data_IF_579948267087
#
_entry.id   IF_579948267087
#
_cell.length_a   1.000
_cell.length_b   1.000
_cell.length_c   1.000
_cell.angle_alpha   90.00
_cell.angle_beta   90.00
_cell.angle_gamma   90.00
#
_symmetry.space_group_name_H-M   'P 1'
#
loop_
_entity.id
_entity.type
_entity.pdbx_description
1 polymer ?
#
# COMPACT_ATOMS: atom_id res chain seq x y z
N UNK A 1 -6.70 28.93 17.82
CA UNK A 1 -6.41 28.03 16.83
C UNK A 1 -7.24 26.57 17.02
N UNK A 2 -7.69 26.62 16.29
CA UNK A 2 -8.13 25.08 16.54
C UNK A 2 -7.22 23.88 15.87
N UNK A 3 -7.41 22.97 16.15
CA UNK A 3 -5.79 21.79 16.36
C UNK A 3 -5.91 21.46 15.29
N UNK A 4 -5.46 21.58 13.76
CA UNK A 4 -5.47 20.70 13.15
C UNK A 4 -5.66 19.43 13.28
N UNK A 5 -6.72 18.92 12.62
CA UNK A 5 -7.25 17.67 12.34
C UNK A 5 -6.32 16.84 12.11
N UNK A 6 -5.97 15.43 12.52
CA UNK A 6 -5.00 14.71 12.07
C UNK A 6 -5.86 13.35 11.41
N UNK A 7 -5.26 14.04 10.66
CA UNK A 7 -5.32 12.72 9.64
C UNK A 7 -5.06 11.29 9.95
N UNK A 8 -6.21 10.54 9.56
CA UNK A 8 -5.54 9.02 9.55
C UNK A 8 -4.10 8.35 8.51
N UNK A 9 -3.13 7.90 8.93
CA UNK A 9 -2.12 7.37 8.04
C UNK A 9 -2.59 6.24 7.33
N UNK A 10 -2.21 6.46 6.01
CA UNK A 10 -2.25 5.93 4.88
C UNK A 10 -0.93 4.60 4.59
N UNK A 11 -1.15 3.52 4.02
CA UNK A 11 -0.35 2.68 3.97
C UNK A 11 -0.18 1.64 2.59
N UNK A 12 0.33 1.55 1.68
CA UNK A 12 0.41 0.94 0.85
C UNK A 12 1.00 -0.26 1.47
N UNK A 13 -0.16 -1.36 1.02
CA UNK A 13 0.17 -2.72 1.55
C UNK A 13 0.75 -3.47 -0.05
N UNK A 14 1.85 -4.18 -0.03
CA UNK A 14 1.96 -5.34 -1.28
C UNK A 14 1.99 -6.26 -0.50
N UNK A 15 1.29 -7.57 -1.21
CA UNK A 15 0.76 -8.69 -0.35
C UNK A 15 1.69 -9.73 -1.82
N UNK A 16 3.17 -10.58 -1.54
CA UNK A 16 3.43 -11.85 -2.30
C UNK A 16 2.24 -12.79 -2.48
N UNK A 17 1.67 -12.70 -3.61
CA UNK A 17 0.94 -13.78 -4.35
C UNK A 17 1.15 -14.63 -4.58
N UNK A 18 2.84 -14.59 -5.11
CA UNK A 18 3.40 -15.72 -5.87
C UNK A 18 4.18 -16.43 -5.14
N UNK A 19 5.30 -17.77 -5.28
CA UNK A 19 5.68 -18.37 -4.77
C UNK A 19 6.73 -17.88 -3.76
N UNK A 20 6.69 -18.27 -2.18
CA UNK A 20 7.04 -17.50 -1.29
C UNK A 20 8.49 -17.81 -1.10
N UNK A 21 9.35 -19.36 -1.99
CA UNK A 21 10.64 -19.36 -1.48
C UNK A 21 11.63 -18.98 -2.76
N UNK A 22 10.93 -18.22 -3.90
CA UNK A 22 11.61 -17.57 -4.83
C UNK A 22 11.80 -16.22 -5.04
N UNK A 23 12.61 -15.33 -4.61
CA UNK A 23 12.52 -13.51 -5.22
C UNK A 23 12.81 -13.59 -6.69
N UNK A 24 11.70 -13.09 -7.08
CA UNK A 24 11.55 -12.36 -8.47
C UNK A 24 11.67 -10.96 -8.80
N UNK A 25 11.99 -10.10 -9.83
CA UNK A 25 11.95 -9.18 -10.50
C UNK A 25 10.92 -8.42 -9.92
N UNK A 26 9.78 -8.71 -10.58
CA UNK A 26 8.02 -8.23 -9.85
C UNK A 26 8.54 -7.65 -8.02
N UNK A 27 9.09 -8.50 -7.55
CA UNK A 27 9.61 -7.83 -6.12
C UNK A 27 9.71 -6.80 -6.14
N UNK A 28 11.18 -6.37 -6.29
CA UNK A 28 11.74 -5.44 -6.50
C UNK A 28 11.25 -4.31 -6.91
N UNK A 29 10.42 -4.45 -8.52
CA UNK A 29 10.09 -3.69 -9.39
C UNK A 29 8.99 -3.13 -8.56
N UNK A 30 8.38 -3.35 -7.92
CA UNK A 30 6.62 -2.81 -7.55
C UNK A 30 7.04 -2.11 -6.32
N UNK A 31 8.24 -2.53 -5.54
CA UNK A 31 8.80 -1.86 -4.25
C UNK A 31 9.37 -0.61 -4.70
N UNK A 32 10.42 -0.83 -5.59
CA UNK A 32 11.23 0.55 -6.44
C UNK A 32 10.11 1.56 -7.24
N UNK A 33 8.49 1.40 -7.04
CA UNK A 33 7.96 2.01 -7.94
C UNK A 33 7.03 2.56 -6.81
N UNK A 34 6.31 1.84 -5.94
CA UNK A 34 5.57 2.09 -5.39
C UNK A 34 6.10 3.36 -3.79
N UNK A 35 7.78 3.20 -3.98
CA UNK A 35 8.14 3.83 -2.91
C UNK A 35 8.06 5.54 -3.36
N UNK A 36 8.72 6.07 -4.57
CA UNK A 36 8.18 8.03 -4.84
C UNK A 36 6.77 7.69 -4.46
N UNK A 37 5.58 6.96 -4.98
CA UNK A 37 4.25 7.76 -4.79
C UNK A 37 4.03 7.42 -3.09
N UNK A 38 4.59 6.62 -2.26
CA UNK A 38 4.23 6.45 -1.25
C UNK A 38 5.53 8.11 -0.27
N UNK A 39 6.50 8.30 -0.74
CA UNK A 39 6.85 9.26 -0.33
C UNK A 39 6.48 10.80 -0.98
N UNK A 40 5.97 11.14 -1.71
CA UNK A 40 5.22 11.84 -2.42
C UNK A 40 4.07 12.29 -1.89
N UNK A 41 3.53 11.32 -1.37
CA UNK A 41 1.81 11.38 -0.85
C UNK A 41 1.94 11.19 0.76
N UNK A 42 2.71 11.19 1.54
CA UNK A 42 3.02 10.74 2.77
C UNK A 42 2.90 9.24 3.17
N UNK A 43 2.65 8.55 2.21
CA UNK A 43 2.01 7.03 2.80
C UNK A 43 3.09 6.47 3.55
N UNK A 44 2.60 5.66 4.00
CA UNK A 44 3.58 4.51 4.45
C UNK A 44 3.11 3.44 3.71
N UNK A 45 4.56 2.55 2.79
CA UNK A 45 4.71 1.44 2.36
C UNK A 45 5.12 0.24 3.24
N UNK A 46 4.21 -0.89 3.09
CA UNK A 46 4.51 -2.41 4.08
C UNK A 46 4.38 -3.27 3.08
N UNK A 47 5.55 -4.20 3.05
CA UNK A 47 5.49 -5.48 2.00
C UNK A 47 5.31 -6.47 2.76
N UNK A 48 4.91 -7.29 2.62
CA UNK A 48 4.36 -8.53 3.32
C UNK A 48 4.70 -10.29 2.16
N UNK A 49 5.52 -11.01 3.08
CA UNK A 49 5.79 -12.13 2.38
C UNK A 49 6.57 -12.30 1.84
N UNK A 50 7.39 -11.41 1.40
CA UNK A 50 8.48 -11.07 0.42
C UNK A 50 9.84 -12.10 0.34
N UNK A 51 9.78 -12.98 -0.38
CA UNK A 51 10.98 -13.34 0.04
C UNK A 51 12.30 -13.11 -0.46
N UNK A 52 12.74 -11.83 0.19
CA UNK A 52 14.26 -11.40 0.68
C UNK A 52 15.15 -12.10 0.84
N UNK A 53 16.32 -12.63 0.54
CA UNK A 53 17.48 -12.92 0.77
C UNK A 53 17.79 -12.64 2.19
N UNK A 54 18.42 -13.51 3.15
CA UNK A 54 18.58 -14.03 4.61
C UNK A 54 19.40 -12.53 5.25
N UNK A 55 20.16 -12.07 4.47
CA UNK A 55 21.21 -11.18 4.46
C UNK A 55 20.14 -9.54 4.96
N UNK A 56 19.02 -9.77 3.96
CA UNK A 56 18.37 -8.40 4.21
C UNK A 56 17.19 -8.45 5.18
N UNK A 57 17.68 -8.71 6.07
CA UNK A 57 17.15 -8.71 7.74
C UNK A 57 16.19 -7.83 8.22
N UNK A 58 16.74 -6.47 7.56
CA UNK A 58 16.11 -5.34 8.50
C UNK A 58 15.64 -4.09 6.72
N UNK A 59 14.60 -3.10 7.18
CA UNK A 59 14.20 -2.29 6.58
C UNK A 59 15.39 -1.53 5.81
N UNK A 60 16.08 -0.80 6.38
CA UNK A 60 17.04 -0.46 5.75
C UNK A 60 17.99 -1.14 5.12
N UNK A 61 18.59 -3.03 4.93
CA UNK A 61 19.12 -3.21 4.18
C UNK A 61 18.59 -3.05 2.80
N UNK A 62 17.41 -3.88 3.21
CA UNK A 62 16.35 -3.99 1.70
C UNK A 62 16.29 -3.15 1.12
N UNK A 63 15.85 -1.50 1.44
CA UNK A 63 15.58 -0.23 0.71
C UNK A 63 17.14 -0.16 0.38
N UNK A 64 18.27 -0.12 0.76
CA UNK A 64 19.67 0.10 -0.04
C UNK A 64 19.93 -0.90 -1.04
N UNK A 65 19.22 -2.12 -0.99
CA UNK A 65 19.38 -3.21 -1.99
C UNK A 65 18.60 -2.60 -3.52
N UNK A 66 17.34 -2.21 -2.76
CA UNK A 66 16.70 -1.92 -3.71
C UNK A 66 16.92 -0.61 -4.54
N UNK A 67 17.28 0.00 -4.00
CA UNK A 67 18.22 1.44 -4.21
C UNK A 67 19.07 1.35 -5.07
N UNK A 68 20.48 0.38 -5.02
CA UNK A 68 21.46 -0.13 -5.20
C UNK A 68 21.35 -1.02 -6.98
N UNK A 69 19.81 -1.42 -6.81
CA UNK A 69 19.93 -2.68 -8.14
C UNK A 69 18.79 -2.30 -8.76
N UNK A 70 17.89 -1.42 -8.75
CA UNK A 70 16.93 -0.95 -9.15
C UNK A 70 17.16 -0.10 -10.43
N UNK A 71 16.49 -0.42 -11.74
CA UNK A 71 16.29 0.50 -13.43
C UNK A 71 16.12 1.82 -13.10
N UNK A 72 14.90 1.99 -11.96
CA UNK A 72 14.29 3.29 -11.79
C UNK A 72 15.44 4.74 -11.99
N UNK A 73 16.61 4.39 -11.84
CA UNK A 73 17.46 5.64 -11.74
C UNK A 73 17.52 6.25 -10.09
N UNK A 74 17.98 7.60 -9.85
CA UNK A 74 17.82 8.28 -8.80
C UNK A 74 16.70 8.40 -7.67
N UNK A 75 15.43 7.53 -8.61
CA UNK A 75 14.03 7.51 -7.68
C UNK A 75 13.80 6.10 -6.96
N UNK A 76 15.27 5.92 -7.32
CA UNK A 76 15.72 4.24 -6.08
C UNK A 76 15.89 4.54 -4.87
N UNK A 77 16.55 6.16 -4.10
CA UNK A 77 16.52 6.88 -3.00
C UNK A 77 15.14 6.32 -2.81
N UNK A 78 14.21 6.89 -3.10
CA UNK A 78 12.96 7.02 -2.27
C UNK A 78 12.91 6.07 -1.41
N UNK A 79 13.25 4.82 -1.73
CA UNK A 79 13.24 3.63 -0.72
C UNK A 79 14.20 3.78 0.15
N UNK A 80 15.31 4.65 0.45
CA UNK A 80 15.83 4.99 1.52
C UNK A 80 15.60 5.62 2.31
N UNK A 81 14.72 6.82 1.87
CA UNK A 81 14.20 7.65 2.96
C UNK A 81 13.08 7.66 3.35
N UNK A 82 12.30 6.60 2.88
CA UNK A 82 11.06 6.08 3.35
C UNK A 82 11.78 4.76 4.81
N UNK A 83 12.46 4.15 4.59
CA UNK A 83 13.31 3.50 5.64
C UNK A 83 13.58 4.46 6.54
N UNK A 84 14.82 5.29 6.24
CA UNK A 84 14.76 6.12 7.80
C UNK A 84 13.83 7.13 8.19
N UNK A 85 12.64 6.70 8.39
CA UNK A 85 11.79 7.75 8.39
C UNK A 85 10.58 7.00 8.97
N UNK A 86 10.85 5.38 9.09
CA UNK A 86 10.38 3.99 9.51
C UNK A 86 9.16 4.11 8.73
N UNK A 87 9.47 4.58 7.15
CA UNK A 87 7.76 4.38 7.27
C UNK A 87 7.62 3.12 5.50
N UNK A 88 9.41 2.67 5.34
CA UNK A 88 9.42 1.50 4.41
C UNK A 88 8.94 0.07 5.76
N UNK A 89 8.14 -0.78 5.54
CA UNK A 89 8.10 -1.68 7.05
C UNK A 89 8.05 -3.40 5.51
N UNK A 90 8.88 -4.23 6.46
CA UNK A 90 8.90 -5.72 6.26
C UNK A 90 8.74 -6.74 7.25
N UNK A 91 7.34 -7.13 6.80
CA UNK A 91 7.18 -8.62 7.26
C UNK A 91 6.86 -9.70 6.87
N UNK A 92 6.57 -10.77 7.44
CA UNK A 92 6.29 -12.06 6.98
C UNK A 92 5.09 -12.13 6.39
N UNK A 93 4.42 -13.03 5.98
CA UNK A 93 3.30 -13.29 5.72
C UNK A 93 1.90 -13.62 6.77
N UNK A 94 0.93 -12.50 6.68
CA UNK A 94 0.46 -12.73 7.91
C UNK A 94 -0.51 -13.98 8.68
N UNK A 95 -0.01 -14.50 9.42
CA UNK A 95 -0.26 -16.10 10.07
C UNK A 95 -2.03 -15.67 10.53
N UNK A 96 -2.26 -14.79 10.87
CA UNK A 96 -3.52 -14.04 12.06
C UNK A 96 -3.63 -12.84 11.34
N UNK A 97 -4.12 -11.97 10.35
CA UNK A 97 -4.48 -11.08 10.32
C UNK A 97 -3.09 -9.71 10.23
N UNK A 98 -3.08 -8.93 9.92
CA UNK A 98 -2.17 -7.67 9.35
C UNK A 98 -1.78 -6.94 11.06
N UNK A 99 -0.86 -6.39 11.12
CA UNK A 99 -0.68 -5.61 12.09
C UNK A 99 -1.26 -4.45 12.36
N UNK A 100 -2.12 -4.20 13.56
CA UNK A 100 -3.41 -3.18 13.91
C UNK A 100 -2.56 -1.84 13.69
N UNK A 101 -1.24 -1.48 14.20
CA UNK A 101 -0.64 -0.57 13.52
C UNK A 101 -0.42 0.27 12.19
N UNK A 102 -0.73 -0.41 11.62
CA UNK A 102 -1.27 0.12 9.76
C UNK A 102 -2.57 0.50 9.29
N UNK A 103 -3.36 0.29 10.52
CA UNK A 103 -4.97 0.67 10.09
C UNK A 103 -5.77 -0.10 9.58
N UNK A 104 -7.04 0.00 9.21
CA UNK A 104 -8.04 -1.08 8.87
C UNK A 104 -7.70 -1.25 7.77
N UNK A 105 -8.03 -2.85 7.42
CA UNK A 105 -7.57 -3.48 5.86
C UNK A 105 -8.56 -3.04 4.89
N UNK A 106 -8.62 -2.62 3.96
CA UNK A 106 -9.43 -2.62 2.73
C UNK A 106 -8.36 -3.34 1.47
N UNK A 107 -9.30 -4.38 1.03
CA UNK A 107 -8.94 -5.02 -0.29
C UNK A 107 -9.02 -4.03 -1.70
N UNK A 108 -7.90 -3.47 -2.06
CA UNK A 108 -8.15 -3.40 -3.67
C UNK A 108 -8.34 -4.39 -4.46
N UNK A 109 -9.01 -4.38 -5.85
CA UNK A 109 -9.58 -5.32 -6.33
C UNK A 109 -10.83 -4.63 -7.34
N UNK A 110 -10.87 -5.51 -8.67
CA UNK A 110 -11.63 -5.20 -10.08
C UNK A 110 -12.96 -5.84 -9.24
N UNK A 111 -12.91 -6.59 -8.33
CA UNK A 111 -14.14 -7.57 -8.30
C UNK A 111 -14.87 -7.70 -6.78
N UNK A 112 -14.74 -6.33 -6.26
CA UNK A 112 -15.32 -6.16 -4.74
C UNK A 112 -16.51 -7.00 -4.71
N UNK A 113 -17.21 -7.48 -2.99
CA UNK A 113 -18.40 -7.92 -2.83
C UNK A 113 -19.16 -7.09 -2.99
N UNK A 114 -20.29 -7.08 -2.74
CA UNK A 114 -21.25 -5.85 -3.43
C UNK A 114 -21.59 -5.47 -1.88
N UNK A 115 -21.27 -6.46 -0.95
CA UNK A 115 -21.67 -5.84 0.99
C UNK A 115 -20.54 -5.01 1.44
N UNK A 116 -19.74 -5.23 0.78
CA UNK A 116 -18.51 -4.35 1.50
C UNK A 116 -17.60 -3.53 0.08
N UNK A 117 -18.38 -3.06 -0.74
CA UNK A 117 -17.69 -2.59 -1.17
C UNK A 117 -17.81 -0.89 -1.31
N UNK A 118 -17.28 -0.02 -0.97
CA UNK A 118 -16.60 1.48 -1.15
C UNK A 118 -16.31 2.35 -2.04
N UNK A 119 -16.63 3.56 -1.76
CA UNK A 119 -15.68 4.57 -2.90
C UNK A 119 -15.35 4.71 -2.14
N UNK A 120 -13.82 6.01 -3.49
CA UNK A 120 -13.00 6.76 -2.79
C UNK A 120 -13.25 7.57 -1.78
N UNK A 121 -14.61 8.23 -2.34
CA UNK A 121 -14.99 9.02 -1.01
C UNK A 121 -15.57 8.50 0.13
N UNK A 122 -15.54 7.41 0.38
CA UNK A 122 -15.60 6.88 1.74
C UNK A 122 -15.23 6.68 2.52
N UNK A 123 -13.55 6.07 1.82
CA UNK A 123 -12.22 5.90 2.44
C UNK A 123 -11.98 7.29 2.40
N UNK A 124 -11.63 8.32 1.76
CA UNK A 124 -11.09 9.67 2.25
C UNK A 124 -11.87 10.21 3.74
N UNK A 125 -13.25 10.54 3.62
CA UNK A 125 -14.12 10.84 4.73
C UNK A 125 -13.42 9.75 5.79
N UNK A 126 -12.65 8.41 6.06
CA UNK A 126 -12.54 8.15 7.26
C UNK A 126 -10.95 8.16 7.39
N UNK A 127 -10.52 8.25 6.34
CA UNK A 127 -9.05 8.79 6.80
C UNK A 127 -9.07 10.01 6.90
N UNK A 128 -9.68 11.52 6.14
CA UNK A 128 -10.15 12.83 7.14
C UNK A 128 -10.64 12.76 8.46
N UNK A 129 -11.13 11.36 9.00
CA UNK A 129 -12.09 11.83 10.21
C UNK A 129 -11.06 11.28 11.10
N UNK A 130 -9.44 10.94 10.99
CA UNK A 130 -8.69 9.77 11.66
C UNK A 130 -8.43 8.65 11.46
N UNK A 131 -8.80 7.94 11.17
CA UNK A 131 -8.98 6.19 10.72
C UNK A 131 -8.14 5.90 9.60
N UNK A 132 -6.59 5.10 10.53
CA UNK A 132 -5.53 4.94 9.19
C UNK A 132 -6.37 4.03 8.58
N UNK A 133 -5.69 3.81 7.79
CA UNK A 133 -6.13 2.39 6.79
C UNK A 133 -4.65 1.66 5.95
N UNK A 134 -5.14 0.68 5.68
CA UNK A 134 -3.85 -0.08 4.55
C UNK A 134 -4.53 -0.75 3.85
N UNK A 135 -4.48 -0.12 2.89
CA UNK A 135 -4.89 -0.67 1.16
C UNK A 135 -3.88 -1.77 0.34
N UNK A 136 -4.47 -3.21 0.43
CA UNK A 136 -3.77 -4.28 0.12
C UNK A 136 -4.08 -4.35 -1.43
N UNK A 137 -2.68 -4.44 -1.69
CA UNK A 137 -2.41 -4.93 -3.32
C UNK A 137 -1.97 -6.00 -3.28
N UNK A 138 -2.54 -6.99 -4.24
CA UNK A 138 -1.65 -8.77 -4.34
C UNK A 138 -0.49 -8.39 -5.80
N UNK A 139 0.54 -8.82 -4.84
CA UNK A 139 1.29 -9.17 -6.45
C UNK A 139 1.45 -10.22 -6.88
N UNK A 140 0.92 -10.52 -7.67
CA UNK A 140 0.89 -11.74 -8.72
C UNK A 140 -0.03 -12.29 -9.52
N UNK A 141 -0.47 -12.40 -10.44
CA UNK A 141 -1.43 -12.90 -11.74
C UNK A 141 -2.48 -13.33 -10.98
N UNK A 142 -2.88 -14.06 -9.92
CA UNK A 142 -3.79 -14.54 -8.93
C UNK A 142 -4.53 -13.28 -8.32
N UNK A 143 -3.83 -12.48 -7.99
CA UNK A 143 -4.53 -11.19 -7.38
C UNK A 143 -3.74 -11.68 -5.62
N UNK A 144 -4.84 -10.72 -4.90
CA UNK A 144 -5.19 -11.60 -3.38
C UNK A 144 -5.32 -12.87 -3.34
N UNK A 145 -5.28 -13.19 -2.32
CA UNK A 145 -6.08 -15.14 -1.95
C UNK A 145 -7.31 -14.54 -1.23
N UNK A 146 -8.41 -15.61 -1.79
CA UNK A 146 -9.64 -15.45 -1.16
C UNK A 146 -10.24 -15.07 0.27
N UNK A 147 -9.16 -15.55 1.25
CA UNK A 147 -9.27 -15.35 2.54
C UNK A 147 -9.17 -14.10 3.01
N UNK A 148 -8.62 -13.19 2.23
CA UNK A 148 -7.96 -11.94 2.55
C UNK A 148 -9.40 -11.26 2.70
N UNK A 149 -10.91 -11.62 1.34
CA UNK A 149 -11.84 -10.86 1.73
C UNK A 149 -12.47 -10.98 2.36
N UNK A 150 -12.59 -12.24 2.48
CA UNK A 150 -13.62 -12.58 4.21
C UNK A 150 -12.91 -11.59 5.49
N UNK A 151 -11.45 -11.09 5.21
CA UNK A 151 -11.00 -10.47 6.56
C UNK A 151 -10.82 -9.29 6.40
N UNK A 152 -11.26 -8.40 5.04
CA UNK A 152 -10.84 -7.49 4.84
C UNK A 152 -12.47 -6.32 5.29
N UNK A 153 -12.45 -5.76 5.96
CA UNK A 153 -14.08 -5.31 6.10
C UNK A 153 -14.56 -4.49 4.65
N UNK A 154 -13.52 -3.38 4.12
CA UNK A 154 -13.91 -2.86 3.01
C UNK A 154 -13.17 -3.67 1.41
N UNK A 155 -14.28 -3.37 0.39
CA UNK A 155 -13.41 -3.72 -0.95
C UNK A 155 -13.32 -2.47 -1.68
N UNK A 156 -12.51 -2.26 -1.93
CA UNK A 156 -12.52 -1.32 -3.46
C UNK A 156 -12.06 -0.95 -4.86
N UNK A 157 -12.83 -0.71 -5.20
CA UNK A 157 -12.19 -0.69 -6.86
C UNK A 157 -12.10 0.48 -7.19
N UNK A 158 -11.02 1.04 -7.74
CA UNK A 158 -10.38 2.13 -7.91
C UNK A 158 -11.33 2.60 -9.34
N UNK A 159 -11.90 1.59 -10.42
CA UNK A 159 -12.21 2.10 -11.52
C UNK A 159 -13.50 2.13 -11.14
N UNK A 160 -14.02 1.85 -10.27
CA UNK A 160 -15.62 1.65 -10.40
C UNK A 160 -16.57 0.62 -11.77
N UNK A 161 -15.47 0.26 -12.04
CA UNK A 161 -16.15 -0.53 -13.48
C UNK A 161 -15.01 -1.95 -13.53
N UNK A 162 -15.32 -2.84 -12.95
CA UNK A 162 -14.29 -3.77 -12.86
C UNK A 162 -13.34 -4.31 -13.67
N UNK A 163 -12.60 -2.89 -14.26
CA UNK A 163 -11.46 -3.26 -14.99
C UNK A 163 -10.47 -3.61 -13.96
N UNK A 164 -9.18 -4.33 -14.62
CA UNK A 164 -8.11 -4.51 -14.21
C UNK A 164 -7.38 -3.99 -14.44
N UNK A 165 -6.06 -3.27 -13.41
CA UNK A 165 -4.82 -2.36 -13.84
C UNK A 165 -4.27 -3.57 -13.37
N UNK A 166 -2.82 -3.31 -14.08
CA UNK A 166 -1.18 -3.63 -13.33
C UNK A 166 -1.32 -3.49 -11.93
N UNK A 167 -0.13 -3.92 -11.26
CA UNK A 167 -0.29 -3.60 -9.57
C UNK A 167 0.13 -2.09 -9.33
N UNK A 168 1.12 -1.71 -10.33
CA UNK A 168 1.82 -0.64 -10.09
C UNK A 168 1.39 0.85 -10.73
N UNK A 169 0.06 0.44 -11.64
CA UNK A 169 -1.00 1.55 -12.19
C UNK A 169 -2.19 1.60 -11.08
N UNK A 170 -2.56 0.48 -10.86
CA UNK A 170 -3.06 0.56 -9.45
C UNK A 170 -3.06 0.90 -8.42
N UNK A 171 -1.89 0.83 -7.34
CA UNK A 171 -1.15 1.70 -6.75
C UNK A 171 -1.57 3.32 -6.99
N UNK A 172 -0.55 3.53 -7.76
CA UNK A 172 -0.71 5.06 -8.35
C UNK A 172 -1.90 5.67 -8.68
N UNK A 173 -3.10 4.82 -8.97
CA UNK A 173 -4.66 5.65 -9.34
C UNK A 173 -5.06 5.72 -7.58
N UNK A 174 -4.65 4.74 -6.82
CA UNK A 174 -5.15 4.55 -5.77
C UNK A 174 -4.87 5.71 -4.65
N UNK A 175 -3.51 6.03 -4.78
CA UNK A 175 -2.73 7.06 -3.97
C UNK A 175 -3.36 8.32 -4.38
N UNK A 176 -3.10 8.17 -6.05
CA UNK A 176 -3.71 9.79 -6.51
C UNK A 176 -4.71 10.11 -6.39
N UNK A 177 -6.13 9.21 -6.42
CA UNK A 177 -7.10 9.61 -6.15
C UNK A 177 -8.09 9.89 -4.83
N UNK A 178 -7.41 8.98 -3.97
CA UNK A 178 -7.41 8.74 -2.23
C UNK A 178 -6.57 10.32 -1.85
N UNK A 179 -5.35 10.64 -2.01
CA UNK A 179 -5.13 12.35 -1.26
C UNK A 179 -5.36 12.68 -1.64
N UNK A 180 -6.30 13.28 -3.53
CA UNK A 180 -6.92 14.36 -3.76
C UNK A 180 -8.53 14.88 -3.25
N UNK A 181 -8.63 13.05 -2.86
CA UNK A 181 -10.48 13.43 -2.48
C UNK A 181 -10.12 13.84 -0.66
N UNK A 182 -9.23 13.29 0.40
CA UNK A 182 -8.90 13.74 1.61
C UNK A 182 -8.52 14.95 1.33
N UNK A 183 -8.07 15.57 0.28
CA UNK A 183 -6.99 17.04 0.48
C UNK A 183 -8.22 18.92 0.25
N UNK A 184 -9.27 17.75 -0.30
CA UNK A 184 -10.43 18.18 -0.61
C UNK A 184 -11.56 18.45 0.10
N UNK A 185 -11.52 17.68 1.57
CA UNK A 185 -12.29 17.09 2.20
C UNK A 185 -12.33 18.14 3.48
N UNK A 186 -10.42 18.58 3.79
CA UNK A 186 -9.85 19.11 4.41
C UNK A 186 -10.40 20.63 3.90
N UNK A 187 -9.74 21.08 3.13
CA UNK A 187 -10.05 22.48 2.26
C UNK A 187 -11.33 22.78 2.80
N UNK A 188 -12.58 22.23 2.58
CA UNK A 188 -14.16 22.08 2.76
C UNK A 188 -14.10 22.55 4.20
N UNK A 189 -13.31 22.51 5.34
CA UNK A 189 -13.33 22.25 6.73
C UNK A 189 -12.91 23.45 7.23
N UNK A 190 -11.91 24.07 6.37
CA UNK A 190 -10.77 24.88 6.90
C UNK A 190 -11.35 26.67 7.02
#
# INVERSE_FOLDING_TARGET
MKPAQKTGRLTIGLYNSYNIVQFREAHRRVVARAAPLAEAFDWNLAVFGFPFPPELDTSDKVAGWISGTTSIGDEGKYTVELSDRGRLLVFDLPKRGFPPQLGTLVITTRKPWKERSVSVMDLARRAASGESLLLLFGLGPKGLPQELFEIGGSHFDVTGKGKSLETCTAIGSVVGSLSTAIGRLLEEKS
#
